data_IF_602905783780
#
_entry.id   IF_602905783780
#
_cell.length_a   1.000
_cell.length_b   1.000
_cell.length_c   1.000
_cell.angle_alpha   90.00
_cell.angle_beta   90.00
_cell.angle_gamma   90.00
#
_symmetry.space_group_name_H-M   'P 1'
#
loop_
_entity.id
_entity.type
_entity.pdbx_description
1 polymer ?
#
# COMPACT_ATOMS: atom_id res chain seq x y z
N UNK A 1 40.51 -0.85 -5.87
CA UNK A 1 39.37 -1.09 -6.47
C UNK A 1 37.80 -0.81 -6.04
N UNK A 2 37.88 0.31 -6.36
CA UNK A 2 36.48 1.33 -5.56
C UNK A 2 35.34 0.39 -5.57
N UNK A 3 34.47 0.50 -4.26
CA UNK A 3 32.92 0.38 -4.63
C UNK A 3 32.01 1.29 -5.43
N UNK A 4 31.20 1.19 -5.76
CA UNK A 4 30.32 1.56 -7.18
C UNK A 4 29.26 2.58 -5.44
N UNK A 5 29.63 3.69 -6.29
CA UNK A 5 29.13 5.10 -5.16
C UNK A 5 27.33 4.77 -5.33
N UNK A 6 26.87 3.45 -3.95
CA UNK A 6 25.85 3.53 -3.36
C UNK A 6 26.00 4.06 -1.69
N UNK A 7 26.40 5.61 -2.17
CA UNK A 7 26.06 6.61 -1.38
C UNK A 7 24.91 6.24 -0.47
N UNK A 8 24.47 6.22 0.68
CA UNK A 8 23.53 6.09 1.47
C UNK A 8 23.09 7.78 1.57
N UNK A 9 22.00 8.49 0.40
CA UNK A 9 21.36 9.00 -0.16
C UNK A 9 20.63 9.41 1.45
N UNK A 10 20.97 10.36 1.83
CA UNK A 10 20.00 11.00 3.28
C UNK A 10 18.49 10.68 3.14
N UNK A 11 18.45 9.69 4.52
CA UNK A 11 16.47 9.50 3.72
C UNK A 11 15.72 10.75 3.95
N UNK A 12 15.59 11.08 2.79
CA UNK A 12 14.92 12.00 2.48
C UNK A 12 13.63 12.12 3.17
N UNK A 13 13.42 12.61 4.26
CA UNK A 13 12.17 13.05 4.75
C UNK A 13 11.44 13.85 3.79
N UNK A 14 9.50 13.43 3.25
CA UNK A 14 8.69 14.57 2.46
C UNK A 14 8.64 15.25 3.09
N UNK A 15 8.33 16.62 2.66
CA UNK A 15 7.87 17.60 3.07
C UNK A 15 6.63 18.52 2.27
N UNK A 16 6.49 17.93 0.57
CA UNK A 16 5.43 18.16 0.17
C UNK A 16 4.49 16.65 -0.13
N UNK A 17 3.43 17.24 -0.76
CA UNK A 17 2.56 15.92 -1.02
C UNK A 17 3.22 15.36 -2.19
N UNK A 18 3.68 16.06 -3.17
CA UNK A 18 4.37 15.77 -4.34
C UNK A 18 5.59 14.58 -4.04
N UNK A 19 6.13 14.92 -3.17
CA UNK A 19 7.57 14.42 -2.26
C UNK A 19 7.22 12.99 -1.65
N UNK A 20 6.21 13.12 -1.19
CA UNK A 20 5.71 11.80 -0.36
C UNK A 20 5.47 10.94 -1.26
N UNK A 21 4.51 11.52 -1.88
CA UNK A 21 3.84 10.82 -3.35
C UNK A 21 5.00 9.65 -3.89
N UNK A 22 6.18 10.62 -4.47
CA UNK A 22 7.42 9.82 -5.37
C UNK A 22 8.07 9.06 -4.21
N UNK A 23 8.13 9.37 -2.69
CA UNK A 23 8.52 8.52 -1.99
C UNK A 23 8.01 7.22 -1.92
N UNK A 24 6.69 7.35 -1.49
CA UNK A 24 5.88 5.82 -1.56
C UNK A 24 6.42 5.21 -2.90
N UNK A 25 6.00 5.75 -3.55
CA UNK A 25 6.38 5.16 -4.87
C UNK A 25 7.76 4.59 -5.23
N UNK A 26 8.27 4.97 -5.19
CA UNK A 26 9.89 4.60 -4.83
C UNK A 26 10.16 3.30 -3.87
N UNK A 27 9.39 3.49 -2.82
CA UNK A 27 9.39 2.34 -1.71
C UNK A 27 8.44 1.59 -1.78
N UNK A 28 8.17 1.24 -3.07
CA UNK A 28 6.53 0.11 -3.48
C UNK A 28 5.46 0.52 -2.39
N UNK A 29 5.24 1.26 -1.85
CA UNK A 29 3.63 1.37 -0.89
C UNK A 29 2.79 1.57 -2.20
N UNK A 30 1.71 0.98 -1.20
CA UNK A 30 0.53 0.66 -2.86
C UNK A 30 -0.51 2.27 -2.25
N UNK A 31 -1.26 2.45 -3.03
CA UNK A 31 -1.82 3.62 -2.41
C UNK A 31 -3.49 3.41 -2.67
N UNK A 32 -3.75 1.94 -1.84
CA UNK A 32 -5.47 1.20 -1.90
C UNK A 32 -6.20 2.06 -0.74
N UNK A 33 -5.39 2.60 0.05
CA UNK A 33 -5.71 3.28 1.36
C UNK A 33 -5.67 4.55 1.20
N UNK A 34 -4.65 5.13 0.82
CA UNK A 34 -4.11 6.36 0.64
C UNK A 34 -3.92 7.07 -0.29
N UNK A 35 -5.20 8.27 -0.11
CA UNK A 35 -4.97 9.61 -1.01
C UNK A 35 -4.42 10.43 -0.70
N UNK A 36 -2.76 10.29 -1.80
CA UNK A 36 -1.90 11.60 -1.36
C UNK A 36 -1.70 12.01 -3.27
N UNK A 37 -1.97 12.91 -3.13
CA UNK A 37 -1.67 13.92 -4.43
C UNK A 37 -2.81 13.63 -5.63
N UNK A 38 -3.98 13.30 -4.76
CA UNK A 38 -5.26 13.42 -5.52
C UNK A 38 -5.69 12.14 -5.92
N UNK A 39 -5.18 11.10 -5.45
CA UNK A 39 -5.85 9.58 -6.15
C UNK A 39 -6.75 9.36 -5.70
N UNK A 40 -7.97 8.50 -6.22
CA UNK A 40 -9.33 8.50 -5.70
C UNK A 40 -8.72 6.80 -4.72
N UNK A 41 -9.42 6.85 -3.38
CA UNK A 41 -9.81 6.47 -2.64
C UNK A 41 -11.21 5.43 -2.23
N UNK A 42 -11.48 4.88 -1.96
CA UNK A 42 -13.07 4.39 -1.55
C UNK A 42 -13.20 4.25 -0.07
N UNK A 43 -11.75 3.79 0.92
CA UNK A 43 -11.45 3.85 2.22
C UNK A 43 -9.97 3.78 2.70
N UNK A 44 -10.16 4.56 3.69
CA UNK A 44 -8.78 4.80 3.79
C UNK A 44 -8.26 5.79 4.19
N UNK A 45 -6.96 7.05 4.09
CA UNK A 45 -6.47 8.08 4.67
C UNK A 45 -6.54 8.86 3.24
N UNK A 46 -6.61 10.15 3.28
CA UNK A 46 -6.16 11.45 2.59
C UNK A 46 -5.74 12.80 3.10
N UNK A 47 -5.11 13.82 2.36
CA UNK A 47 -5.26 14.80 2.22
C UNK A 47 -6.25 16.05 1.61
N UNK A 48 -6.90 16.43 2.14
CA UNK A 48 -7.57 17.85 2.00
C UNK A 48 -6.79 18.92 2.07
N UNK A 49 -6.99 19.89 1.30
CA UNK A 49 -6.90 21.54 1.45
C UNK A 49 -7.98 22.46 1.59
N UNK A 50 -8.70 23.52 2.51
CA UNK A 50 -9.58 24.04 2.56
C UNK A 50 -8.98 25.08 3.28
N UNK A 51 -9.45 26.33 2.60
CA UNK A 51 -9.28 27.35 3.09
C UNK A 51 -7.38 27.38 3.49
N UNK A 52 -7.15 27.38 3.23
CA UNK A 52 -5.36 27.50 3.22
C UNK A 52 -4.84 26.78 4.44
N UNK A 53 -5.91 25.67 5.09
CA UNK A 53 -5.25 24.72 6.09
C UNK A 53 -5.17 23.32 5.20
N UNK A 54 -4.48 22.45 6.06
CA UNK A 54 -3.92 21.45 5.47
C UNK A 54 -4.86 20.30 6.47
N UNK A 55 -5.48 19.28 5.80
CA UNK A 55 -6.53 17.90 6.86
C UNK A 55 -6.22 17.01 6.14
N UNK A 56 -5.90 15.93 7.20
CA UNK A 56 -5.67 14.77 7.30
C UNK A 56 -6.47 14.15 7.43
N UNK A 57 -7.42 13.29 6.78
CA UNK A 57 -8.77 12.78 6.87
C UNK A 57 -8.82 11.55 6.41
N UNK A 58 -9.64 10.98 7.43
CA UNK A 58 -9.87 9.37 7.01
C UNK A 58 -11.59 9.44 5.96
N UNK A 59 -11.65 8.52 5.44
CA UNK A 59 -12.51 8.40 4.31
C UNK A 59 -13.10 6.33 4.59
N UNK A 60 -14.56 6.40 4.61
CA UNK A 60 -14.86 4.82 4.91
C UNK A 60 -16.14 5.18 3.77
N UNK A 61 -16.78 4.51 2.78
CA UNK A 61 -17.57 4.04 2.04
C UNK A 61 -18.39 5.87 1.74
N UNK A 62 -16.94 6.89 1.18
CA UNK A 62 -17.42 8.04 0.61
C UNK A 62 -17.81 9.23 2.41
N UNK A 63 -17.73 8.65 3.31
CA UNK A 63 -17.71 9.29 4.32
C UNK A 63 -16.82 10.11 5.09
N UNK A 64 -16.02 11.00 4.46
CA UNK A 64 -15.03 11.90 5.21
C UNK A 64 -14.87 12.27 6.43
N UNK A 65 -13.80 12.05 7.29
CA UNK A 65 -13.72 12.49 9.00
C UNK A 65 -12.44 13.15 9.00
N UNK A 66 -12.70 14.21 8.97
CA UNK A 66 -11.15 14.94 9.60
C UNK A 66 -10.77 14.67 10.74
N UNK A 67 -9.33 14.13 10.83
CA UNK A 67 -8.91 13.15 12.07
C UNK A 67 -8.02 14.36 12.55
N UNK A 68 -7.32 15.07 11.65
CA UNK A 68 -6.35 16.30 12.43
C UNK A 68 -6.36 17.63 11.17
N UNK A 69 -5.69 18.68 11.49
CA UNK A 69 -5.87 19.94 10.80
C UNK A 69 -3.93 20.60 11.36
N UNK A 70 -3.78 20.69 10.19
CA UNK A 70 -2.54 21.70 9.59
C UNK A 70 -2.11 23.01 9.46
N UNK A 71 -1.46 24.00 9.72
CA UNK A 71 -1.08 25.23 9.29
C UNK A 71 -0.34 24.95 7.90
N UNK A 72 0.53 24.28 7.92
CA UNK A 72 1.36 23.97 6.95
C UNK A 72 1.66 22.73 6.41
N UNK A 73 2.09 22.82 5.12
CA UNK A 73 1.96 21.35 4.24
C UNK A 73 2.77 20.30 5.09
N UNK A 74 4.52 20.95 5.80
CA UNK A 74 5.11 20.48 5.91
C UNK A 74 4.84 19.53 6.98
N UNK A 75 4.13 20.60 8.39
CA UNK A 75 3.16 19.40 9.61
C UNK A 75 2.52 18.24 9.07
N UNK A 76 1.70 18.56 7.88
CA UNK A 76 0.79 17.66 7.83
C UNK A 76 1.64 16.47 7.34
N UNK A 77 2.47 16.68 6.23
CA UNK A 77 3.49 15.51 5.56
C UNK A 77 3.90 14.65 6.57
N UNK A 78 4.79 15.52 7.27
CA UNK A 78 5.50 14.36 8.62
C UNK A 78 4.36 13.80 9.44
N UNK A 79 3.30 14.65 9.94
CA UNK A 79 2.06 13.17 10.36
C UNK A 79 2.31 12.33 9.32
N UNK A 80 1.57 12.59 8.31
CA UNK A 80 0.99 11.47 7.29
C UNK A 80 2.45 10.98 7.11
N UNK A 81 3.58 11.10 6.70
CA UNK A 81 4.37 9.97 6.66
C UNK A 81 5.07 9.01 7.58
N UNK A 82 5.15 9.33 9.08
CA UNK A 82 5.07 8.68 10.19
C UNK A 82 4.24 7.58 10.29
N UNK A 83 2.61 7.88 9.81
CA UNK A 83 1.69 6.97 9.93
C UNK A 83 1.57 6.23 8.74
N UNK A 84 2.44 6.43 7.38
CA UNK A 84 2.15 5.21 6.84
C UNK A 84 3.35 4.52 6.83
N UNK A 85 4.40 5.16 7.14
CA UNK A 85 5.54 3.89 7.88
C UNK A 85 5.29 3.16 8.85
N UNK A 86 4.06 3.46 9.86
CA UNK A 86 3.80 2.61 11.42
C UNK A 86 2.87 1.33 10.26
N UNK A 87 2.22 1.92 9.15
CA UNK A 87 1.10 1.23 8.88
C UNK A 87 1.73 -0.27 8.35
N UNK A 88 1.49 -1.12 8.79
CA UNK A 88 2.04 -2.97 8.24
C UNK A 88 1.41 -2.99 7.06
N UNK A 89 0.41 -2.64 6.65
CA UNK A 89 -0.93 -2.82 5.39
C UNK A 89 0.20 -2.10 4.31
N UNK A 90 0.33 -0.68 4.66
CA UNK A 90 0.92 0.08 3.14
C UNK A 90 1.61 -0.42 2.27
N UNK A 91 2.58 -1.51 2.27
CA UNK A 91 3.52 -1.79 1.88
C UNK A 91 2.63 -3.44 1.12
N UNK A 92 1.54 -3.84 1.69
CA UNK A 92 0.83 -5.02 1.19
C UNK A 92 0.45 -4.86 -0.11
N UNK A 93 0.75 -6.05 -1.02
CA UNK A 93 0.16 -5.95 -2.15
C UNK A 93 -0.43 -7.24 -2.49
N UNK A 94 -1.57 -7.08 -2.82
CA UNK A 94 -2.16 -8.08 -3.54
C UNK A 94 -2.07 -8.95 -4.78
N UNK A 95 -1.50 -9.70 -4.82
CA UNK A 95 -1.21 -10.53 -6.05
C UNK A 95 -2.30 -11.62 -6.54
N UNK A 96 -3.05 -12.34 -5.34
CA UNK A 96 -3.61 -13.23 -5.73
C UNK A 96 -5.18 -13.29 -4.84
N UNK A 97 -6.17 -13.48 -5.60
CA UNK A 97 -7.32 -13.18 -5.35
C UNK A 97 -8.21 -14.76 -5.69
N UNK A 98 -8.26 -15.78 -4.93
CA UNK A 98 -9.17 -16.89 -5.63
C UNK A 98 -10.19 -17.63 -4.77
N UNK A 99 -11.26 -18.28 -4.78
CA UNK A 99 -12.28 -19.25 -4.48
C UNK A 99 -11.76 -20.65 -3.83
N UNK A 100 -10.37 -20.66 -5.10
CA UNK A 100 -10.20 -22.27 -5.18
C UNK A 100 -8.71 -22.49 -4.23
N UNK A 101 -9.09 -23.44 -3.31
CA UNK A 101 -8.04 -23.26 -1.82
C UNK A 101 -6.58 -24.15 -2.49
N UNK A 102 -6.26 -24.79 -3.59
CA UNK A 102 -5.41 -25.12 -4.88
C UNK A 102 -4.47 -24.01 -5.14
N UNK A 103 -5.35 -23.09 -5.97
CA UNK A 103 -4.65 -22.00 -6.16
C UNK A 103 -4.04 -21.33 -5.07
N UNK A 104 -4.62 -20.82 -4.36
CA UNK A 104 -3.77 -20.42 -2.97
C UNK A 104 -2.45 -21.11 -2.77
N UNK A 105 -2.83 -22.32 -2.64
CA UNK A 105 -1.77 -23.10 -2.20
C UNK A 105 -0.35 -23.34 -3.18
N UNK A 106 -0.76 -23.60 -4.40
CA UNK A 106 0.13 -23.14 -5.56
C UNK A 106 0.59 -21.92 -5.69
N UNK A 107 -0.14 -20.84 -5.72
CA UNK A 107 0.68 -19.34 -5.45
C UNK A 107 1.54 -19.66 -4.54
N UNK A 108 1.33 -19.96 -3.14
CA UNK A 108 2.81 -20.04 -1.95
C UNK A 108 3.97 -20.91 -2.06
N UNK A 109 3.85 -21.75 -2.88
CA UNK A 109 4.76 -22.79 -3.05
C UNK A 109 5.65 -21.83 -4.38
N UNK A 110 4.98 -21.21 -5.49
CA UNK A 110 5.68 -20.25 -6.35
C UNK A 110 6.35 -19.49 -5.61
N UNK A 111 5.96 -18.62 -4.77
CA UNK A 111 6.40 -17.46 -3.80
C UNK A 111 7.78 -17.86 -3.57
N UNK A 112 7.58 -19.50 -2.48
CA UNK A 112 8.78 -20.10 -1.93
C UNK A 112 9.67 -20.22 -2.24
N UNK A 113 9.38 -20.78 -3.30
CA UNK A 113 10.50 -21.30 -4.68
C UNK A 113 11.49 -19.93 -5.27
N UNK A 114 10.84 -18.51 -5.03
CA UNK A 114 11.11 -17.68 -5.50
C UNK A 114 12.16 -16.85 -4.19
N UNK A 115 12.08 -17.34 -2.78
CA UNK A 115 12.18 -16.54 -1.39
C UNK A 115 11.53 -14.98 -1.94
N UNK A 116 10.83 -15.27 -1.58
CA UNK A 116 9.72 -14.42 -1.64
C UNK A 116 8.69 -14.22 -0.58
N UNK A 117 8.74 -13.02 0.58
CA UNK A 117 7.78 -13.44 2.02
C UNK A 117 6.51 -12.67 1.65
N UNK A 118 5.01 -13.35 1.61
CA UNK A 118 4.19 -13.06 1.83
C UNK A 118 3.07 -13.39 2.79
N UNK A 119 1.92 -12.81 3.03
CA UNK A 119 1.05 -12.70 3.76
C UNK A 119 0.01 -13.17 3.35
N UNK A 120 -1.01 -15.06 3.57
CA UNK A 120 -2.32 -15.25 3.52
C UNK A 120 -3.43 -14.97 4.01
N UNK A 121 -4.69 -14.37 3.53
CA UNK A 121 -5.26 -14.91 4.82
C UNK A 121 -7.13 -15.29 4.16
N UNK A 122 -7.94 -15.09 4.90
CA UNK A 122 -9.17 -16.04 4.33
C UNK A 122 -10.46 -14.81 4.57
N UNK A 123 -11.36 -14.53 3.58
CA UNK A 123 -12.26 -13.87 4.37
C UNK A 123 -13.72 -13.95 3.83
N UNK A 124 -14.70 -13.88 4.40
CA UNK A 124 -16.26 -14.37 3.69
C UNK A 124 -16.57 -13.51 2.60
N UNK A 125 -15.88 -13.00 1.79
CA UNK A 125 -16.46 -12.56 0.77
C UNK A 125 -17.48 -12.65 0.16
N UNK A 126 -17.66 -13.66 -0.50
CA UNK A 126 -18.78 -14.73 -1.24
C UNK A 126 -19.26 -15.18 -0.13
N UNK A 127 -19.40 -15.51 1.18
CA UNK A 127 -20.26 -15.73 2.01
C UNK A 127 -20.12 -17.00 3.07
N UNK A 128 -20.11 -17.35 4.03
CA UNK A 128 -19.50 -18.47 4.89
C UNK A 128 -18.92 -19.60 3.98
N UNK A 129 -19.85 -20.13 3.16
CA UNK A 129 -19.48 -21.40 2.52
C UNK A 129 -18.26 -21.22 1.51
N UNK A 130 -18.35 -20.06 0.60
CA UNK A 130 -17.10 -19.10 -0.10
C UNK A 130 -16.48 -18.40 0.05
N UNK A 131 -15.79 -18.81 1.07
CA UNK A 131 -14.39 -17.58 1.44
C UNK A 131 -13.28 -17.30 0.43
N UNK A 132 -12.84 -16.11 -0.22
CA UNK A 132 -11.83 -16.07 -0.71
C UNK A 132 -10.69 -15.57 0.01
N UNK A 133 -9.87 -16.20 -0.62
CA UNK A 133 -8.06 -16.34 -0.02
C UNK A 133 -7.41 -15.21 -1.06
N UNK A 134 -6.74 -14.77 -0.09
CA UNK A 134 -5.76 -13.12 -0.45
C UNK A 134 -4.60 -13.98 -0.26
N UNK A 135 -3.73 -13.55 -1.30
CA UNK A 135 -1.95 -13.78 -0.88
C UNK A 135 -1.88 -12.14 -1.05
N UNK A 136 -0.29 -11.88 -0.38
CA UNK A 136 0.15 -10.19 -0.36
C UNK A 136 1.43 -10.57 -0.40
N UNK A 137 1.86 -9.95 -1.47
CA UNK A 137 3.62 -9.75 -0.83
C UNK A 137 3.77 -7.89 -0.95
N UNK A 138 5.42 -7.84 0.11
CA UNK A 138 5.61 -7.07 0.83
C UNK A 138 6.53 -5.98 -0.08
N UNK A 139 5.90 -4.68 -0.21
CA UNK A 139 6.90 -3.67 -0.77
C UNK A 139 7.44 -4.03 -2.15
N UNK A 140 8.59 -3.76 -2.38
CA UNK A 140 9.12 -4.06 -3.72
C UNK A 140 9.10 -5.93 -4.73
N UNK A 141 8.80 -6.61 -3.92
CA UNK A 141 8.53 -7.76 -3.94
C UNK A 141 7.63 -7.76 -5.06
N UNK A 142 6.47 -7.25 -5.41
CA UNK A 142 5.25 -6.52 -6.19
C UNK A 142 6.10 -7.18 -7.88
N UNK A 143 6.85 -6.55 -7.98
CA UNK A 143 7.70 -6.26 -9.06
C UNK A 143 8.81 -7.51 -9.78
N UNK A 144 8.56 -8.40 -8.83
CA UNK A 144 8.93 -9.67 -9.17
C UNK A 144 8.16 -10.93 -9.12
N UNK A 145 6.81 -10.46 -9.25
CA UNK A 145 5.61 -11.45 -8.89
C UNK A 145 4.53 -10.89 -9.81
N UNK A 146 4.68 -10.16 -11.00
CA UNK A 146 3.81 -9.46 -11.92
C UNK A 146 3.17 -10.91 -13.04
N UNK A 147 3.91 -11.35 -12.96
CA UNK A 147 2.97 -12.97 -14.10
C UNK A 147 2.57 -13.73 -12.67
N UNK A 148 2.69 -13.81 -11.35
CA UNK A 148 2.25 -14.46 -10.44
C UNK A 148 0.32 -13.87 -10.23
N UNK A 149 0.51 -12.70 -10.39
CA UNK A 149 -0.48 -11.42 -10.03
C UNK A 149 -1.51 -11.67 -11.42
N UNK A 150 -1.06 -11.58 -12.61
CA UNK A 150 -2.01 -11.99 -13.49
C UNK A 150 -2.14 -13.39 -13.90
N UNK A 151 -1.81 -14.34 -13.49
CA UNK A 151 -1.91 -15.79 -13.31
C UNK A 151 -3.27 -16.22 -12.11
N UNK A 152 -2.87 -15.45 -10.39
CA UNK A 152 -3.87 -15.67 -9.63
C UNK A 152 -5.07 -14.65 -8.98
N UNK A 153 -4.62 -13.03 -9.47
CA UNK A 153 -5.15 -11.96 -9.31
C UNK A 153 -6.39 -12.00 -10.31
N UNK A 154 -7.22 -13.00 -10.14
CA UNK A 154 -8.85 -12.90 -11.02
C UNK A 154 -9.79 -11.65 -10.05
N UNK A 155 -10.45 -11.49 -11.27
CA UNK A 155 -11.85 -10.24 -10.83
C UNK A 155 -12.81 -11.52 -10.57
N UNK A 156 -13.04 -11.54 -8.95
CA UNK A 156 -14.19 -12.35 -8.58
C UNK A 156 -15.17 -11.96 -8.39
#
# INVERSE_FOLDING_TARGET
MDSPIFLKLPQMIPQTEIELETWMKRHCYNFNSYSINGNAILEGFGIDKIKGEFIWYYTERGIKENIKIFNTEKELIAYAFDQIQSDKWAKTHCIGMTTSKEEKIELSEELRKRDIEFIQDEIPYFGPERPAYRTFVLGCDVLKTKDLKSKYFKTV
#
